data_IF_367484238866
#
_entry.id   IF_367484238866
#
_cell.length_a   1.000
_cell.length_b   1.000
_cell.length_c   1.000
_cell.angle_alpha   90.00
_cell.angle_beta   90.00
_cell.angle_gamma   90.00
#
_symmetry.space_group_name_H-M   'P 1'
#
loop_
_entity.id
_entity.type
_entity.pdbx_description
1 polymer ?
#
# COMPACT_ATOMS: atom_id res chain seq x y z
N UNK A 1 -3.32 13.86 -32.41
CA UNK A 1 -2.51 12.50 -32.29
C UNK A 1 -1.81 13.08 -31.26
N UNK A 2 -2.47 12.91 -29.91
CA UNK A 2 -1.59 13.17 -28.75
C UNK A 2 -0.46 11.86 -28.49
N UNK A 3 0.78 12.91 -28.18
CA UNK A 3 2.04 11.77 -28.02
C UNK A 3 1.75 10.96 -26.83
N UNK A 4 1.48 9.92 -26.70
CA UNK A 4 1.50 8.83 -25.73
C UNK A 4 2.47 9.21 -24.95
N UNK A 5 3.13 9.88 -23.40
CA UNK A 5 3.75 9.61 -22.18
C UNK A 5 3.45 8.94 -20.89
N UNK A 6 2.74 7.71 -21.32
CA UNK A 6 2.62 6.82 -20.10
C UNK A 6 4.04 6.10 -19.86
N UNK A 7 4.84 5.81 -20.83
CA UNK A 7 5.98 5.13 -20.54
C UNK A 7 7.35 6.11 -19.64
N UNK A 8 7.20 7.75 -19.81
CA UNK A 8 7.60 8.70 -18.76
C UNK A 8 7.58 8.09 -17.40
N UNK A 9 6.23 8.35 -17.20
CA UNK A 9 6.29 7.72 -15.26
C UNK A 9 6.47 5.88 -15.35
N UNK A 10 7.22 5.94 -14.50
CA UNK A 10 7.92 4.35 -13.85
C UNK A 10 6.72 4.05 -13.10
N UNK A 11 6.89 3.10 -12.55
CA UNK A 11 6.60 2.85 -10.87
C UNK A 11 6.71 3.54 -9.91
N UNK A 12 5.87 3.43 -8.56
CA UNK A 12 6.86 4.81 -7.64
C UNK A 12 7.40 3.75 -7.08
N UNK A 13 8.73 4.19 -6.78
CA UNK A 13 9.87 3.17 -5.53
C UNK A 13 9.65 4.38 -4.28
N UNK A 14 9.11 3.17 -2.86
CA UNK A 14 9.11 3.40 -2.25
C UNK A 14 9.89 4.61 -0.99
N UNK A 15 9.48 5.89 -2.16
CA UNK A 15 10.25 7.22 -1.40
C UNK A 15 9.26 8.07 -1.19
N UNK A 16 9.29 8.65 0.14
CA UNK A 16 8.65 9.92 -0.33
C UNK A 16 8.72 11.13 -1.10
N UNK A 17 9.77 11.33 -1.62
CA UNK A 17 9.94 12.49 -2.66
C UNK A 17 9.46 11.67 -4.32
N UNK A 18 8.98 10.43 -4.65
CA UNK A 18 8.69 10.50 -5.37
C UNK A 18 7.45 10.14 -5.39
N UNK A 19 6.22 9.75 -4.09
CA UNK A 19 4.99 10.19 -4.19
C UNK A 19 4.93 11.74 -4.08
N UNK A 20 5.66 12.24 -3.64
CA UNK A 20 5.66 13.96 -3.55
C UNK A 20 5.35 14.25 -5.33
N UNK A 21 6.17 13.78 -6.10
CA UNK A 21 6.68 14.29 -7.53
C UNK A 21 5.28 13.21 -8.04
N UNK A 22 5.34 12.74 -8.36
CA UNK A 22 3.95 11.69 -8.86
C UNK A 22 2.42 12.80 -8.07
N UNK A 23 1.94 12.91 -7.35
CA UNK A 23 1.15 14.03 -6.86
C UNK A 23 1.19 15.13 -8.15
N UNK A 24 2.36 15.92 -8.27
CA UNK A 24 2.31 17.59 -8.97
C UNK A 24 2.07 16.66 -10.91
N UNK A 25 2.71 15.65 -10.96
CA UNK A 25 2.78 14.81 -12.22
C UNK A 25 1.39 14.66 -12.65
N UNK A 26 0.53 13.66 -11.43
CA UNK A 26 -0.93 13.47 -11.57
C UNK A 26 -1.70 14.37 -12.30
N UNK A 27 -2.04 15.68 -12.27
CA UNK A 27 -2.54 16.73 -12.33
C UNK A 27 -2.25 17.08 -13.87
N UNK A 28 -1.13 16.76 -14.47
CA UNK A 28 -1.27 17.07 -16.11
C UNK A 28 -1.72 15.59 -16.86
N UNK A 29 -1.14 14.34 -16.07
CA UNK A 29 -1.35 12.96 -16.49
C UNK A 29 -3.00 12.63 -17.04
N UNK A 30 -3.96 13.18 -15.08
CA UNK A 30 -5.46 12.76 -15.72
C UNK A 30 -5.86 13.72 -17.00
N UNK A 31 -5.53 14.65 -17.98
CA UNK A 31 -5.92 14.82 -18.68
C UNK A 31 -5.86 14.48 -20.16
N UNK A 32 -5.37 13.46 -20.20
CA UNK A 32 -4.93 12.92 -21.72
C UNK A 32 -5.40 11.52 -20.63
N UNK A 33 -6.21 10.85 -20.34
CA UNK A 33 -6.68 9.54 -19.52
C UNK A 33 -7.95 9.66 -19.61
N UNK A 34 -8.85 8.33 -20.04
CA UNK A 34 -9.90 8.22 -19.81
C UNK A 34 -10.86 7.38 -18.62
N UNK A 35 -11.58 7.91 -18.07
CA UNK A 35 -12.41 7.71 -16.84
C UNK A 35 -12.86 6.19 -17.30
N UNK A 36 -12.60 4.91 -16.42
CA UNK A 36 -13.33 3.94 -16.51
C UNK A 36 -14.44 3.79 -15.58
N UNK A 37 -14.07 3.77 -14.49
CA UNK A 37 -14.90 3.75 -13.40
C UNK A 37 -13.97 3.63 -11.86
N UNK A 38 -15.27 4.00 -10.60
CA UNK A 38 -14.99 4.86 -9.54
C UNK A 38 -15.16 3.93 -8.47
N UNK A 39 -14.56 3.63 -7.54
CA UNK A 39 -14.55 2.93 -5.94
C UNK A 39 -16.34 3.64 -5.34
N UNK A 40 -16.91 2.81 -4.78
CA UNK A 40 -18.36 3.23 -3.59
C UNK A 40 -17.68 4.55 -3.02
N UNK A 41 -16.56 4.60 -2.71
CA UNK A 41 -16.05 5.74 -1.16
C UNK A 41 -15.84 6.42 -2.09
N UNK A 42 -15.45 6.47 -3.77
CA UNK A 42 -15.63 8.16 -4.17
C UNK A 42 -13.45 8.03 -4.44
N UNK A 43 -12.77 7.64 -3.52
CA UNK A 43 -11.38 7.24 -2.73
C UNK A 43 -10.64 6.72 -4.18
N UNK A 44 -10.78 5.85 -4.73
CA UNK A 44 -9.83 5.28 -5.94
C UNK A 44 -10.85 5.54 -7.01
N UNK A 45 -9.99 5.91 -8.20
CA UNK A 45 -10.65 6.04 -9.25
C UNK A 45 -9.79 5.08 -10.74
N UNK A 46 -10.20 4.54 -11.44
CA UNK A 46 -9.65 3.45 -12.25
C UNK A 46 -9.69 4.39 -13.74
N UNK A 47 -8.78 4.46 -14.49
CA UNK A 47 -8.67 5.21 -15.84
C UNK A 47 -7.65 4.53 -17.19
N UNK A 48 -7.81 4.50 -18.04
CA UNK A 48 -7.43 4.50 -19.31
C UNK A 48 -6.53 5.27 -20.03
N UNK A 49 -5.29 5.17 -20.49
CA UNK A 49 -4.62 6.24 -21.09
C UNK A 49 -5.37 5.93 -22.93
N UNK A 50 -5.91 6.95 -23.34
CA UNK A 50 -6.53 7.44 -24.63
C UNK A 50 -5.44 6.90 -25.88
N UNK A 51 -4.39 6.48 -25.74
CA UNK A 51 -3.28 6.43 -26.74
C UNK A 51 -3.07 5.01 -26.90
N UNK A 52 -2.16 4.40 -25.70
CA UNK A 52 -1.89 3.07 -25.09
C UNK A 52 -2.74 2.17 -24.73
N UNK A 53 -3.42 2.73 -24.12
CA UNK A 53 -4.74 1.61 -22.94
C UNK A 53 -3.68 1.28 -21.77
N UNK A 54 -2.70 2.13 -21.56
CA UNK A 54 -2.42 1.20 -19.92
C UNK A 54 -3.14 2.21 -18.77
N UNK A 55 -3.31 1.08 -17.82
CA UNK A 55 -4.35 1.39 -16.92
C UNK A 55 -3.87 2.22 -15.69
N UNK A 56 -4.33 3.13 -15.18
CA UNK A 56 -4.08 3.99 -14.14
C UNK A 56 -5.35 3.98 -13.03
N UNK A 57 -4.79 3.62 -11.43
CA UNK A 57 -5.31 3.85 -10.70
C UNK A 57 -5.22 5.07 -9.84
N UNK A 58 -6.04 5.83 -9.17
CA UNK A 58 -5.75 7.59 -8.76
C UNK A 58 -6.30 6.64 -7.41
N UNK A 59 -5.40 7.34 -6.23
CA UNK A 59 -5.75 7.36 -4.93
C UNK A 59 -5.57 8.55 -3.87
N UNK A 60 -6.02 9.24 -3.00
CA UNK A 60 -5.61 9.69 -2.41
C UNK A 60 -4.73 9.32 -1.62
N UNK A 61 -3.22 10.29 -1.60
CA UNK A 61 -1.83 10.54 -0.39
C UNK A 61 -2.43 10.75 0.84
N UNK A 62 -2.92 10.54 2.02
CA UNK A 62 -3.28 11.10 3.34
C UNK A 62 -2.27 11.93 4.22
N UNK A 63 -1.51 11.00 4.14
CA UNK A 63 0.25 11.63 4.44
C UNK A 63 0.97 12.50 4.11
N UNK A 64 -0.13 12.92 2.84
CA UNK A 64 0.55 14.39 1.75
C UNK A 64 -0.59 15.15 1.42
N UNK A 65 -1.48 15.60 2.73
CA UNK A 65 -2.67 16.38 2.53
C UNK A 65 -3.70 16.14 2.03
N UNK A 66 -3.59 14.65 1.55
CA UNK A 66 -4.79 13.83 0.82
C UNK A 66 -4.89 14.42 -0.72
N UNK A 67 -4.01 14.49 -0.65
CA UNK A 67 -3.92 14.96 -2.49
C UNK A 67 -3.51 14.20 -3.49
N UNK A 68 -4.63 13.96 -4.53
CA UNK A 68 -4.50 12.90 -5.55
C UNK A 68 -3.34 12.36 -6.31
N UNK A 69 -3.10 11.14 -5.92
CA UNK A 69 -2.07 10.97 -7.41
C UNK A 69 -2.34 9.60 -8.17
N UNK A 70 -1.41 9.22 -9.13
CA UNK A 70 -1.76 8.25 -10.05
C UNK A 70 -0.41 7.65 -10.22
N UNK A 71 -1.09 5.63 -10.15
CA UNK A 71 0.17 5.22 -10.32
C UNK A 71 -0.52 3.78 -11.65
N UNK A 72 0.68 3.48 -12.45
CA UNK A 72 -0.12 2.22 -13.48
C UNK A 72 -0.17 1.14 -12.80
N UNK A 73 -1.03 0.35 -13.11
CA UNK A 73 -1.92 -1.09 -12.53
C UNK A 73 -2.00 -1.68 -13.82
N UNK A 74 -1.95 -2.89 -13.89
CA UNK A 74 -2.57 -4.02 -14.71
C UNK A 74 -3.75 -3.63 -15.75
N UNK A 75 -4.29 -4.35 -16.67
CA UNK A 75 -5.49 -4.09 -16.84
C UNK A 75 -6.14 -5.32 -16.33
N UNK A 76 -7.43 -4.81 -15.66
CA UNK A 76 -8.56 -5.28 -14.90
C UNK A 76 -10.09 -5.06 -15.10
N UNK A 77 -11.23 -6.22 -15.37
CA UNK A 77 -12.64 -5.38 -15.11
C UNK A 77 -12.52 -4.28 -14.51
N UNK A 78 -13.50 -3.99 -14.97
CA UNK A 78 -14.00 -2.70 -14.12
C UNK A 78 -14.95 -3.23 -12.69
N UNK A 79 -15.77 -4.63 -13.18
CA UNK A 79 -16.42 -5.19 -11.61
C UNK A 79 -15.35 -5.85 -11.00
N UNK A 80 -14.60 -6.12 -11.25
CA UNK A 80 -13.37 -6.82 -10.49
C UNK A 80 -12.92 -5.91 -9.43
N UNK A 81 -12.11 -4.92 -9.89
CA UNK A 81 -11.42 -3.46 -9.42
C UNK A 81 -12.48 -2.97 -8.25
N UNK A 82 -13.51 -2.90 -8.88
CA UNK A 82 -14.94 -1.96 -7.88
C UNK A 82 -14.64 -2.92 -6.40
N UNK A 83 -14.81 -4.46 -6.66
CA UNK A 83 -14.30 -4.91 -5.34
C UNK A 83 -13.25 -5.16 -4.58
N UNK A 84 -12.21 -4.95 -5.37
CA UNK A 84 -11.07 -5.02 -4.55
C UNK A 84 -10.11 -3.75 -5.85
N UNK A 85 -9.35 -2.61 -5.63
CA UNK A 85 -9.01 -1.96 -6.10
C UNK A 85 -7.34 -2.09 -5.88
N UNK A 86 -6.56 -1.79 -6.57
CA UNK A 86 -4.93 -1.77 -6.30
C UNK A 86 -4.36 -1.64 -4.63
N UNK A 87 -3.59 -2.32 -4.55
CA UNK A 87 -2.46 -1.83 -2.94
C UNK A 87 -2.21 -0.07 -3.39
N UNK A 88 -2.24 0.66 -2.49
CA UNK A 88 -1.77 1.95 -2.48
C UNK A 88 -0.16 1.97 -2.12
N UNK A 89 0.58 2.66 -3.51
CA UNK A 89 1.74 3.26 -3.30
C UNK A 89 2.36 3.57 -1.85
N UNK A 90 1.64 4.68 -1.59
CA UNK A 90 1.73 5.77 -0.44
C UNK A 90 0.87 4.82 1.20
N UNK A 91 0.49 4.15 1.16
CA UNK A 91 0.21 3.49 2.34
C UNK A 91 0.72 2.07 2.54
N UNK A 92 1.64 1.64 1.02
CA UNK A 92 2.48 0.79 1.57
C UNK A 92 3.85 1.09 2.43
N UNK A 93 4.28 2.70 1.81
CA UNK A 93 5.56 3.22 2.09
C UNK A 93 5.39 3.58 3.41
N UNK A 94 4.37 3.97 4.15
CA UNK A 94 3.94 4.51 5.32
C UNK A 94 4.33 3.30 6.43
N UNK A 95 3.20 2.03 5.88
CA UNK A 95 2.79 0.76 6.62
C UNK A 95 4.59 0.17 6.99
N UNK A 96 5.64 0.29 5.97
CA UNK A 96 6.53 -0.44 5.87
C UNK A 96 7.57 0.45 7.05
N UNK A 97 7.60 2.10 6.85
CA UNK A 97 8.55 2.98 7.60
C UNK A 97 7.90 2.86 9.23
N UNK A 98 6.53 2.85 9.51
CA UNK A 98 6.08 2.41 10.59
C UNK A 98 6.37 0.79 10.81
N UNK A 99 6.20 -0.19 10.63
CA UNK A 99 6.97 -1.44 10.80
C UNK A 99 8.09 -1.49 11.12
N UNK A 100 8.97 -0.52 10.12
CA UNK A 100 10.69 -0.63 10.17
C UNK A 100 10.73 0.21 11.43
N UNK A 101 10.70 1.13 12.26
CA UNK A 101 10.78 1.80 13.02
C UNK A 101 10.38 1.32 14.85
N UNK A 102 9.30 0.05 14.20
CA UNK A 102 8.99 -0.78 16.02
C UNK A 102 10.23 -2.04 15.79
N UNK A 103 10.14 -2.41 14.48
CA UNK A 103 11.25 -3.68 14.35
C UNK A 103 12.86 -3.05 14.89
N UNK A 104 13.24 -1.99 14.81
CA UNK A 104 14.47 -1.31 14.48
C UNK A 104 15.12 -0.78 16.32
N UNK A 105 13.82 -0.89 17.01
CA UNK A 105 13.94 0.11 18.47
C UNK A 105 13.90 -1.15 19.37
N UNK A 106 13.16 -2.42 19.53
CA UNK A 106 13.32 -3.32 19.83
C UNK A 106 13.72 -4.64 19.72
N UNK A 107 14.85 -4.76 20.67
CA UNK A 107 15.32 -6.42 20.57
C UNK A 107 13.87 -7.43 20.81
N UNK A 108 13.70 -7.71 19.89
CA UNK A 108 12.13 -9.07 19.85
C UNK A 108 13.22 -10.22 19.91
N UNK A 109 13.69 -10.67 21.12
CA UNK A 109 13.82 -11.82 21.12
C UNK A 109 13.04 -13.15 22.38
N UNK A 110 12.72 -14.27 21.52
CA UNK A 110 11.61 -15.16 21.39
C UNK A 110 11.98 -15.32 22.98
N UNK A 111 11.26 -15.71 23.93
CA UNK A 111 11.31 -16.60 25.20
C UNK A 111 10.54 -17.50 25.05
N UNK A 112 11.04 -18.87 26.37
CA UNK A 112 10.43 -20.24 26.70
C UNK A 112 9.54 -20.16 27.06
N UNK A 113 8.09 -19.24 26.83
CA UNK A 113 6.84 -19.46 26.92
C UNK A 113 5.74 -19.07 25.73
N UNK A 114 5.42 -19.31 25.51
CA UNK A 114 4.05 -19.41 24.67
C UNK A 114 3.23 -18.25 24.19
N UNK A 115 2.84 -17.82 23.47
CA UNK A 115 2.08 -16.81 23.19
C UNK A 115 0.79 -16.85 23.92
N UNK A 116 0.33 -15.76 24.65
CA UNK A 116 -0.98 -15.95 25.09
C UNK A 116 -2.05 -15.69 24.15
N UNK A 117 -2.54 -16.24 22.73
CA UNK A 117 -3.24 -15.75 22.01
C UNK A 117 -3.45 -17.45 21.62
N UNK A 118 -5.34 -17.61 22.01
CA UNK A 118 -5.92 -18.75 22.24
C UNK A 118 -5.19 -19.48 20.24
N UNK A 119 -4.33 -20.35 20.24
CA UNK A 119 -4.05 -21.12 19.08
C UNK A 119 -3.42 -20.91 18.44
N UNK A 120 -2.48 -19.87 19.33
CA UNK A 120 -0.83 -19.32 18.29
C UNK A 120 0.21 -20.24 19.19
N UNK A 121 0.63 -20.96 18.42
CA UNK A 121 2.41 -22.02 18.54
C UNK A 121 2.91 -21.19 18.71
N UNK A 122 3.33 -19.93 18.41
CA UNK A 122 4.85 -19.06 18.20
C UNK A 122 5.13 -18.88 19.53
N UNK A 123 6.53 -18.85 19.81
CA UNK A 123 6.80 -18.17 21.55
C UNK A 123 7.13 -16.52 21.19
N UNK A 124 6.39 -16.25 23.04
CA UNK A 124 6.39 -14.78 23.11
C UNK A 124 7.46 -14.42 23.25
N UNK A 125 7.84 -12.97 22.77
CA UNK A 125 8.63 -12.07 23.28
C UNK A 125 9.20 -12.02 24.67
N UNK A 126 10.41 -11.34 24.76
CA UNK A 126 11.17 -11.19 25.82
C UNK A 126 10.13 -9.68 26.57
N UNK A 127 9.54 -9.95 27.63
CA UNK A 127 8.90 -8.63 28.30
C UNK A 127 8.04 -8.03 27.57
N UNK A 128 7.16 -9.21 26.84
CA UNK A 128 5.84 -9.03 26.39
C UNK A 128 5.04 -10.06 26.54
N UNK A 129 3.82 -10.59 26.53
CA UNK A 129 2.95 -11.53 26.70
C UNK A 129 2.10 -12.42 25.52
N UNK A 130 2.96 -11.66 24.07
CA UNK A 130 2.66 -12.16 23.29
C UNK A 130 4.10 -12.35 22.10
N UNK A 131 3.94 -13.38 20.95
CA UNK A 131 4.53 -13.17 19.60
C UNK A 131 4.44 -11.53 19.33
N UNK A 132 5.65 -11.66 18.33
CA UNK A 132 5.63 -10.39 17.52
C UNK A 132 4.49 -9.91 16.80
N UNK A 133 4.03 -11.11 15.84
CA UNK A 133 3.02 -10.87 14.95
C UNK A 133 1.71 -10.76 16.09
N UNK A 134 1.55 -11.09 16.79
CA UNK A 134 0.27 -10.71 17.50
C UNK A 134 0.60 -9.49 18.44
N UNK A 135 2.18 -9.19 18.77
CA UNK A 135 2.42 -7.90 19.43
C UNK A 135 2.16 -6.42 18.21
N UNK A 136 2.50 -6.73 17.18
CA UNK A 136 2.24 -5.93 16.21
C UNK A 136 0.66 -5.95 15.24
N UNK A 137 -0.29 -6.95 15.53
CA UNK A 137 -1.54 -6.85 15.66
C UNK A 137 -2.54 -6.06 16.53
N UNK A 138 -2.16 -5.71 18.33
CA UNK A 138 -2.41 -5.74 19.49
C UNK A 138 -2.34 -3.76 18.75
N UNK A 139 -0.52 -3.44 18.70
CA UNK A 139 -0.66 -2.35 18.27
C UNK A 139 -1.59 -1.51 16.99
N UNK A 140 -1.65 -2.53 16.38
CA UNK A 140 -2.94 -1.83 15.10
C UNK A 140 -4.33 -1.85 15.34
N UNK A 141 -4.67 -2.78 16.24
CA UNK A 141 -5.67 -2.66 17.36
C UNK A 141 -6.08 -1.30 17.97
N UNK A 142 -4.79 -0.28 18.51
CA UNK A 142 -4.98 0.67 19.35
C UNK A 142 -4.39 1.77 19.12
N UNK A 143 -4.29 1.82 17.05
CA UNK A 143 -3.74 2.74 16.29
C UNK A 143 -2.81 3.07 16.68
N UNK A 144 -1.59 2.45 17.03
CA UNK A 144 0.03 2.85 17.28
C UNK A 144 0.80 2.03 16.12
N UNK A 145 -0.25 1.38 15.36
CA UNK A 145 0.75 1.49 13.79
C UNK A 145 -0.25 1.19 12.73
N UNK A 146 -0.34 1.33 11.46
CA UNK A 146 -1.40 1.70 11.06
C UNK A 146 -1.83 0.27 10.52
N UNK A 147 -2.76 -0.54 10.15
CA UNK A 147 -3.41 -1.50 9.48
C UNK A 147 -2.57 -1.80 8.34
N UNK A 148 -2.84 -3.20 7.99
CA UNK A 148 -1.96 -3.61 7.25
C UNK A 148 -2.55 -3.56 5.66
N UNK A 149 -1.85 -3.47 4.76
CA UNK A 149 -2.95 -2.47 3.30
C UNK A 149 -3.43 -3.62 2.79
N UNK A 150 -4.52 -2.52 2.53
CA UNK A 150 -5.87 -3.83 1.40
C UNK A 150 -5.55 -3.37 0.06
N UNK A 151 -6.31 -4.36 -0.60
CA UNK A 151 -6.22 -4.51 -2.31
C UNK A 151 -5.26 -5.55 -2.54
N UNK A 152 -5.45 -5.62 -3.80
CA UNK A 152 -4.78 -6.34 -5.16
C UNK A 152 -3.53 -6.05 -4.82
N UNK A 153 -2.51 -6.85 -4.96
CA UNK A 153 -1.28 -6.92 -4.78
C UNK A 153 -1.19 -7.18 -6.90
N UNK A 154 0.06 -6.46 -6.77
CA UNK A 154 0.38 -6.94 -8.29
C UNK A 154 2.49 -6.27 -8.33
N UNK A 155 3.04 -6.39 -9.19
CA UNK A 155 4.14 -5.81 -9.43
C UNK A 155 4.57 -4.66 -9.50
N UNK A 156 5.20 -3.89 -9.03
CA UNK A 156 6.13 -4.32 -8.31
C UNK A 156 6.36 -3.97 -6.92
N UNK A 157 4.73 -3.77 -6.54
CA UNK A 157 3.89 -4.06 -5.19
C UNK A 157 3.11 -5.56 -4.60
N UNK A 158 4.23 -6.57 -4.54
CA UNK A 158 3.73 -7.89 -4.20
C UNK A 158 3.87 -7.86 -2.81
N UNK A 159 2.55 -8.95 -2.31
CA UNK A 159 2.65 -8.68 -0.50
C UNK A 159 4.03 -9.25 0.26
N UNK A 160 4.64 -9.95 -0.58
CA UNK A 160 6.14 -10.88 -0.48
C UNK A 160 7.03 -9.93 0.01
N UNK A 161 6.70 -8.89 -0.56
CA UNK A 161 7.85 -7.51 -0.47
C UNK A 161 7.56 -6.22 0.66
N UNK A 162 6.23 -6.50 1.34
CA UNK A 162 5.99 -5.53 2.29
C UNK A 162 5.69 -6.46 3.59
N UNK A 163 4.74 -7.62 3.40
CA UNK A 163 4.08 -8.17 4.85
C UNK A 163 5.29 -8.73 5.36
N UNK A 164 5.91 -8.76 6.29
CA UNK A 164 6.58 -9.35 7.35
C UNK A 164 6.20 -10.85 7.49
N UNK A 165 7.34 -11.81 7.31
CA UNK A 165 6.58 -13.13 8.05
C UNK A 165 7.72 -12.88 9.49
N UNK A 166 6.50 -13.46 10.74
CA UNK A 166 7.34 -13.18 11.71
C UNK A 166 7.48 -15.09 11.68
N UNK A 167 8.39 -15.51 11.40
CA UNK A 167 9.10 -16.65 11.70
C UNK A 167 9.69 -16.90 12.92
#
# INVERSE_FOLDING_TARGET
MEKCKCAEFEDLEMLRKVISKRIKESKKLKKVLNLLTKSEDGEHVLMSCKSCGQYWQSSRAWNWGNDPYLFRVPEIKNADWRQEPYVQPDELLVYVASLQDILSQSNFEPKNEPCRMKGCEQSAIKGLANCLEHHVQNLQKINQLPQNPEGRWFPPYLAENFKPTFN
#
